data_IF_711758831312
#
_entry.id   IF_711758831312
#
_cell.length_a   1.000
_cell.length_b   1.000
_cell.length_c   1.000
_cell.angle_alpha   90.00
_cell.angle_beta   90.00
_cell.angle_gamma   90.00
#
_symmetry.space_group_name_H-M   'P 1'
#
loop_
_entity.id
_entity.type
_entity.pdbx_description
1 polymer ?
#
# COMPACT_ATOMS: atom_id res chain seq x y z
N UNK A 1 -2.68 9.14 -7.68
CA UNK A 1 -2.35 10.70 -7.59
C UNK A 1 -1.49 11.66 -8.26
N UNK A 2 -2.08 13.04 -8.53
CA UNK A 2 -1.54 13.38 -9.22
C UNK A 2 -0.53 14.18 -8.36
N UNK A 3 1.05 14.05 -9.15
CA UNK A 3 1.95 14.02 -8.37
C UNK A 3 3.13 15.59 -8.88
N UNK A 4 2.21 16.36 -9.54
CA UNK A 4 2.60 17.86 -9.82
C UNK A 4 1.94 18.65 -8.52
N UNK A 5 0.70 18.56 -7.95
CA UNK A 5 0.56 19.12 -6.56
C UNK A 5 1.35 19.33 -5.85
N UNK A 6 2.17 18.10 -5.32
CA UNK A 6 3.07 18.33 -4.59
C UNK A 6 3.94 19.58 -4.25
N UNK A 7 4.20 19.75 -5.69
CA UNK A 7 5.10 20.89 -5.40
C UNK A 7 4.51 22.59 -5.67
N UNK A 8 3.02 22.17 -5.77
CA UNK A 8 2.34 23.65 -5.78
C UNK A 8 1.94 23.43 -3.91
N UNK A 9 1.14 22.30 -3.51
CA UNK A 9 0.85 22.46 -2.09
C UNK A 9 1.86 22.71 -1.12
N UNK A 10 3.35 22.27 -1.82
CA UNK A 10 4.65 22.60 -0.78
C UNK A 10 5.21 24.55 -1.11
N UNK A 11 4.54 24.60 -2.04
CA UNK A 11 4.80 26.23 -2.45
C UNK A 11 3.39 27.17 -1.33
N UNK A 12 2.29 26.51 -1.32
CA UNK A 12 1.23 27.19 -0.35
C UNK A 12 1.42 27.31 1.07
N UNK A 13 1.90 25.90 1.20
CA UNK A 13 2.16 25.86 2.93
C UNK A 13 2.93 25.88 3.40
N UNK A 14 3.02 26.61 4.70
CA UNK A 14 4.80 26.45 5.52
C UNK A 14 5.39 25.08 5.49
N UNK A 15 6.46 25.21 5.73
CA UNK A 15 7.53 23.68 5.88
C UNK A 15 7.02 22.67 7.07
N UNK A 16 6.19 23.30 7.93
CA UNK A 16 6.50 22.42 9.15
C UNK A 16 4.44 21.57 8.48
N UNK A 17 4.55 22.74 7.38
CA UNK A 17 2.84 21.14 7.11
C UNK A 17 3.23 19.72 6.51
N UNK A 18 2.69 18.83 7.35
CA UNK A 18 2.72 17.50 6.64
C UNK A 18 2.09 17.07 5.76
N UNK A 19 2.60 17.16 4.35
CA UNK A 19 1.90 16.19 3.58
C UNK A 19 1.71 14.92 3.55
N UNK A 20 1.13 13.74 3.07
CA UNK A 20 0.95 12.43 3.38
C UNK A 20 -0.12 12.27 2.11
N UNK A 21 0.69 11.58 1.40
CA UNK A 21 -0.02 10.92 0.12
C UNK A 21 -0.67 9.46 0.48
N UNK A 22 -2.40 9.50 -0.44
CA UNK A 22 -3.75 8.54 0.50
C UNK A 22 -3.36 7.46 -1.05
N UNK A 23 -2.64 7.31 -1.31
CA UNK A 23 -2.47 6.04 -2.66
C UNK A 23 -1.08 5.52 -2.72
N UNK A 24 -1.26 3.95 -2.36
CA UNK A 24 0.27 3.62 -2.33
C UNK A 24 0.83 3.54 -3.52
N UNK A 25 0.12 3.51 -5.21
CA UNK A 25 0.80 3.00 -6.22
C UNK A 25 1.81 4.09 -6.46
N UNK A 26 1.07 5.51 -6.11
CA UNK A 26 2.10 6.79 -5.90
C UNK A 26 3.31 7.02 -5.27
N UNK A 27 3.07 6.62 -4.16
CA UNK A 27 3.39 7.02 -2.50
C UNK A 27 4.78 6.83 -2.84
N UNK A 28 5.63 6.20 -3.25
CA UNK A 28 7.07 6.39 -3.15
C UNK A 28 7.74 7.72 -3.99
N UNK A 29 7.04 7.76 -5.62
CA UNK A 29 7.30 9.27 -5.75
C UNK A 29 6.96 10.47 -5.19
N UNK A 30 5.89 10.44 -4.84
CA UNK A 30 5.24 11.60 -3.59
C UNK A 30 6.19 12.08 -2.77
N UNK A 31 6.69 10.94 -2.27
CA UNK A 31 7.82 11.18 -0.95
C UNK A 31 9.11 11.45 -1.45
N UNK A 32 9.50 11.02 -2.77
CA UNK A 32 10.80 11.26 -3.33
C UNK A 32 10.73 12.90 -4.36
N UNK A 33 9.51 13.45 -4.36
CA UNK A 33 9.26 14.91 -4.67
C UNK A 33 9.29 15.60 -3.13
N UNK A 34 9.39 14.93 -2.24
CA UNK A 34 9.25 16.19 -1.24
C UNK A 34 8.02 16.06 0.07
N UNK A 35 7.34 14.78 -0.48
CA UNK A 35 6.13 13.87 0.97
C UNK A 35 6.62 13.34 2.15
N UNK A 36 5.71 13.97 3.05
CA UNK A 36 6.78 13.48 4.25
C UNK A 36 6.22 11.29 4.83
N UNK A 37 5.25 11.42 4.10
CA UNK A 37 4.81 10.25 4.44
C UNK A 37 3.41 8.98 3.75
N UNK A 38 2.57 8.15 3.95
CA UNK A 38 1.64 7.75 3.36
C UNK A 38 0.91 6.99 4.33
N UNK A 39 -0.24 7.01 3.77
CA UNK A 39 -1.56 6.81 4.65
C UNK A 39 -1.51 5.55 3.75
N UNK A 40 -1.26 4.53 4.28
CA UNK A 40 -0.81 2.72 3.46
C UNK A 40 -2.28 2.04 3.35
N UNK A 41 -2.84 0.92 1.97
CA UNK A 41 -3.47 0.23 2.31
C UNK A 41 -2.34 -0.90 2.76
N UNK A 42 -1.34 -1.17 2.10
CA UNK A 42 -0.65 -2.06 2.17
C UNK A 42 -0.02 -2.41 3.25
N UNK A 43 0.34 -1.35 4.04
CA UNK A 43 0.98 -1.19 5.56
C UNK A 43 0.50 -2.41 6.35
N UNK A 44 -1.24 -2.48 6.19
CA UNK A 44 -1.54 -3.47 7.01
C UNK A 44 -1.51 -4.86 6.90
N UNK A 45 -1.05 -5.13 5.52
CA UNK A 45 -0.36 -6.48 5.49
C UNK A 45 1.18 -6.75 5.41
N UNK A 46 1.99 -5.38 5.21
CA UNK A 46 3.58 -5.14 5.63
C UNK A 46 4.08 -4.07 6.08
N UNK A 47 3.68 -3.75 7.27
CA UNK A 47 4.26 -3.07 7.91
C UNK A 47 5.73 -2.48 8.21
N UNK A 48 5.86 -3.61 8.32
CA UNK A 48 7.90 -3.33 8.34
C UNK A 48 8.15 -2.96 7.62
N UNK A 49 7.80 -3.49 6.21
CA UNK A 49 8.54 -3.33 4.69
C UNK A 49 8.00 -2.07 4.46
N UNK A 50 6.63 -1.44 4.38
CA UNK A 50 6.38 0.10 4.10
C UNK A 50 7.12 1.03 4.77
N UNK A 51 7.15 0.62 5.69
CA UNK A 51 8.42 1.62 7.34
C UNK A 51 9.54 1.54 6.12
N UNK A 52 10.58 0.19 6.29
CA UNK A 52 11.80 0.64 5.30
C UNK A 52 11.73 0.92 3.94
N UNK A 53 11.19 1.25 3.26
CA UNK A 53 10.84 1.81 1.71
C UNK A 53 10.57 3.18 2.04
N UNK A 54 9.68 3.40 3.31
CA UNK A 54 9.28 4.74 2.99
C UNK A 54 10.25 5.48 4.11
N UNK A 55 11.47 5.03 4.52
CA UNK A 55 12.51 5.75 4.87
C UNK A 55 13.39 5.72 4.11
N UNK A 56 13.50 4.67 3.28
CA UNK A 56 15.10 4.75 1.99
C UNK A 56 14.54 6.08 1.00
N UNK A 57 13.16 6.19 0.70
CA UNK A 57 13.01 6.87 -0.50
C UNK A 57 12.66 8.47 0.73
N UNK A 58 12.79 8.19 1.26
CA UNK A 58 13.12 9.98 2.23
C UNK A 58 14.61 10.00 2.39
N UNK A 59 15.02 9.32 2.51
CA UNK A 59 16.19 9.77 2.72
C UNK A 59 17.10 10.33 1.48
N UNK A 60 16.78 9.69 0.12
CA UNK A 60 17.16 9.91 -1.05
C UNK A 60 17.79 8.85 -1.63
N UNK A 61 17.57 7.72 -0.91
CA UNK A 61 18.49 6.25 -1.05
C UNK A 61 17.48 6.08 -2.34
N UNK A 62 16.23 5.64 -2.44
CA UNK A 62 15.82 5.20 -3.57
C UNK A 62 15.24 3.56 -3.13
N UNK A 63 14.75 2.77 -3.63
CA UNK A 63 14.14 1.60 -3.83
C UNK A 63 15.16 1.13 -4.78
N UNK A 64 15.73 -0.08 -4.44
CA UNK A 64 16.05 -1.15 -5.47
C UNK A 64 15.45 -1.68 -6.63
N UNK A 65 15.69 -2.16 -7.34
CA UNK A 65 14.90 -3.05 -8.68
C UNK A 65 14.24 -4.37 -7.96
N UNK A 66 14.46 -5.17 -6.94
CA UNK A 66 13.98 -5.71 -6.44
C UNK A 66 12.60 -5.24 -5.49
N UNK A 67 13.11 -4.53 -4.51
CA UNK A 67 12.45 -3.59 -3.74
C UNK A 67 11.19 -3.45 -4.67
N UNK A 68 11.44 -2.34 -5.33
CA UNK A 68 10.31 -1.90 -6.48
C UNK A 68 9.66 -3.24 -7.04
N UNK A 69 10.24 -3.76 -7.51
CA UNK A 69 8.91 -5.02 -8.24
C UNK A 69 8.12 -5.47 -6.72
N UNK A 70 8.50 -5.80 -5.89
CA UNK A 70 8.43 -6.09 -4.53
C UNK A 70 7.03 -5.06 -3.89
N UNK A 71 7.56 -3.73 -4.16
CA UNK A 71 6.01 -3.03 -3.25
C UNK A 71 5.20 -2.91 -4.97
N UNK A 72 5.42 -3.15 -6.17
CA UNK A 72 4.87 -3.20 -7.16
C UNK A 72 3.49 -4.57 -7.12
N UNK A 73 4.21 -5.42 -6.74
CA UNK A 73 3.32 -6.64 -6.62
C UNK A 73 1.95 -6.63 -5.55
N UNK A 74 2.89 -5.91 -4.19
CA UNK A 74 1.93 -5.70 -3.15
C UNK A 74 1.06 -4.59 -3.31
N UNK A 75 1.07 -3.91 -4.26
CA UNK A 75 0.13 -2.86 -4.71
C UNK A 75 -0.97 -3.21 -5.38
N UNK A 76 -0.75 -3.94 -7.03
CA UNK A 76 -1.55 -5.22 -7.61
C UNK A 76 -2.27 -6.26 -6.49
N UNK A 77 -1.63 -6.78 -5.22
CA UNK A 77 -2.39 -7.44 -4.69
C UNK A 77 -3.80 -6.92 -3.64
N UNK A 78 -3.17 -5.64 -3.12
CA UNK A 78 -4.32 -4.70 -2.27
C UNK A 78 -5.45 -3.94 -3.50
N UNK A 79 -5.21 -3.98 -4.31
CA UNK A 79 -6.11 -3.30 -6.02
C UNK A 79 -6.98 -4.80 -6.33
N UNK A 80 -6.78 -5.65 -6.01
CA UNK A 80 -7.19 -6.59 -6.68
C UNK A 80 -8.87 -6.39 -6.73
N UNK A 81 -9.43 -6.25 -5.89
CA UNK A 81 -11.00 -5.97 -5.54
C UNK A 81 -10.60 -4.38 -5.13
N UNK A 82 -12.05 -3.91 -5.10
CA UNK A 82 -12.57 -2.55 -4.00
C UNK A 82 -12.19 -2.81 -2.97
N UNK A 83 -11.30 -1.77 -2.54
CA UNK A 83 -10.57 -1.83 -0.94
C UNK A 83 -12.16 -1.82 -0.13
N UNK A 84 -12.18 -2.46 0.88
CA UNK A 84 -11.25 -2.95 1.91
C UNK A 84 -11.00 -4.55 1.71
N UNK A 85 -11.90 -5.10 0.60
CA UNK A 85 -11.84 -6.56 0.56
C UNK A 85 -10.44 -7.30 0.12
N UNK A 86 -9.74 -7.20 -0.66
CA UNK A 86 -8.30 -7.80 -0.92
C UNK A 86 -7.66 -7.56 0.43
N UNK A 87 -7.15 -6.77 0.86
CA UNK A 87 -6.48 -6.33 2.67
C UNK A 87 -7.33 -7.02 3.78
N UNK A 88 -8.46 -7.28 3.62
CA UNK A 88 -9.54 -8.02 4.70
C UNK A 88 -9.51 -9.40 4.62
N UNK A 89 -9.23 -9.64 3.28
CA UNK A 89 -8.69 -11.19 2.78
C UNK A 89 -7.33 -11.68 3.19
N UNK A 90 -6.55 -11.00 2.78
CA UNK A 90 -5.40 -11.13 2.98
C UNK A 90 -4.87 -11.39 4.39
N UNK A 91 -5.63 -10.76 5.58
CA UNK A 91 -5.14 -10.76 6.68
C UNK A 91 -6.27 -11.45 7.53
N UNK A 92 -7.21 -11.79 6.64
CA UNK A 92 -7.81 -13.16 7.57
C UNK A 92 -6.95 -14.58 7.24
N UNK A 93 -6.53 -14.83 5.72
CA UNK A 93 -5.35 -15.86 5.45
C UNK A 93 -3.89 -15.68 6.66
N UNK A 94 -3.70 -14.53 6.89
CA UNK A 94 -2.58 -14.44 7.79
C UNK A 94 -2.51 -14.70 8.91
N UNK A 95 -3.66 -14.99 9.60
CA UNK A 95 -4.68 -15.63 10.92
C UNK A 95 -4.53 -13.86 11.60
N UNK A 96 -4.88 -13.00 11.01
CA UNK A 96 -4.64 -11.96 11.75
C UNK A 96 -6.25 -11.18 12.44
N UNK A 97 -7.46 -11.73 11.14
CA UNK A 97 -8.43 -11.50 11.55
C UNK A 97 -9.05 -12.85 11.52
N UNK A 98 -10.23 -12.86 12.76
CA UNK A 98 -10.91 -14.04 12.56
C UNK A 98 -12.33 -14.55 11.36
N UNK A 99 -12.27 -13.54 10.47
CA UNK A 99 -13.40 -13.83 9.67
C UNK A 99 -12.88 -12.47 8.37
N UNK A 100 -13.06 -12.94 7.03
CA UNK A 100 -13.19 -11.66 6.53
C UNK A 100 -14.32 -10.80 5.55
N UNK A 101 -15.20 -10.95 6.97
CA UNK A 101 -16.66 -10.57 6.78
C UNK A 101 -16.24 -9.23 6.67
N UNK A 102 -17.60 -8.51 5.32
CA UNK A 102 -17.52 -7.20 5.71
C UNK A 102 -18.44 -6.62 5.70
N UNK A 103 -18.91 -4.92 6.30
CA UNK A 103 -19.74 -4.37 5.85
C UNK A 103 -20.83 -4.08 5.18
N UNK A 104 -21.85 -4.49 4.72
CA UNK A 104 -23.02 -3.92 3.52
C UNK A 104 -22.44 -2.29 3.13
N UNK A 105 -22.45 -2.13 2.22
CA UNK A 105 -23.39 -2.69 1.04
C UNK A 105 -22.12 -3.83 0.50
N UNK A 106 -20.81 -3.82 1.02
CA UNK A 106 -19.71 -4.88 0.22
C UNK A 106 -20.17 -6.26 0.95
N UNK A 107 -19.03 -6.76 0.56
CA UNK A 107 -19.53 -8.70 0.39
C UNK A 107 -18.22 -8.82 0.90
N UNK A 108 -17.37 -10.40 1.37
CA UNK A 108 -16.71 -11.09 0.92
C UNK A 108 -16.24 -11.23 -0.18
N UNK A 109 -14.78 -11.65 -0.82
CA UNK A 109 -14.31 -12.02 -2.03
C UNK A 109 -15.14 -13.12 -2.18
N UNK A 110 -15.38 -13.06 -3.59
CA UNK A 110 -15.96 -14.82 -4.55
C UNK A 110 -14.51 -15.61 -3.80
N UNK A 111 -15.57 -17.29 -3.97
CA UNK A 111 -14.33 -17.93 -3.73
C UNK A 111 -12.90 -18.35 -4.93
N UNK A 112 -13.25 -18.11 -5.91
CA UNK A 112 -12.25 -18.42 -6.80
C UNK A 112 -11.15 -17.17 -6.70
N UNK A 113 -11.62 -16.16 -6.75
CA UNK A 113 -10.85 -14.81 -6.78
C UNK A 113 -10.27 -14.73 -5.19
N UNK A 114 -10.47 -14.74 -3.98
CA UNK A 114 -10.18 -15.12 -2.88
C UNK A 114 -8.80 -16.71 -2.70
N UNK A 115 -9.40 -17.67 -3.80
CA UNK A 115 -7.66 -18.57 -4.44
C UNK A 115 -6.57 -17.72 -4.61
N UNK A 116 -7.12 -16.97 -5.70
CA UNK A 116 -6.17 -16.29 -6.81
C UNK A 116 -5.07 -15.39 -5.96
N UNK A 117 -5.86 -14.43 -5.34
CA UNK A 117 -5.37 -13.82 -4.05
C UNK A 117 -4.24 -14.59 -3.38
N UNK A 118 -4.69 -15.51 -2.31
CA UNK A 118 -3.86 -16.63 -1.48
C UNK A 118 -2.59 -17.14 -2.38
N UNK A 119 -2.84 -17.78 -3.39
CA UNK A 119 -1.85 -18.05 -4.53
C UNK A 119 -0.89 -16.86 -4.70
N UNK A 120 -1.13 -15.79 -4.88
CA UNK A 120 -0.38 -14.70 -5.37
C UNK A 120 0.79 -14.33 -3.47
N UNK A 121 -0.01 -14.47 -2.62
CA UNK A 121 0.73 -14.58 -1.53
C UNK A 121 1.45 -15.43 -1.03
N UNK A 122 1.11 -16.50 -1.43
CA UNK A 122 1.72 -17.69 -1.06
C UNK A 122 3.54 -17.69 -2.35
N UNK A 123 3.34 -17.25 -3.49
CA UNK A 123 4.14 -16.64 -4.64
C UNK A 123 5.15 -16.02 -3.98
N UNK A 124 4.41 -15.01 -2.94
CA UNK A 124 5.31 -14.07 -2.73
C UNK A 124 6.01 -14.12 -1.03
N UNK A 125 5.89 -15.55 -0.75
CA UNK A 125 6.65 -15.67 0.69
C UNK A 125 6.06 -15.09 1.86
N UNK A 126 4.72 -14.26 1.84
CA UNK A 126 4.07 -14.09 3.04
C UNK A 126 3.55 -14.57 4.09
N UNK A 127 3.68 -15.92 3.79
CA UNK A 127 2.85 -16.50 4.99
C UNK A 127 4.19 -17.85 4.93
#
# INVERSE_FOLDING_TARGET
GDLERVDEIRKACSKEFVLSSGDDNSCMEFMAKGGDGVISVVSNIMPSQMVQWSNKVRSGAGLADDEARAFTALNDLVVFDTNPIPVKQALHFMDVFASPEMRLPLVAMEQDASKQLIDKMLSMGMV
#
